data_IF_294356703580
#
_entry.id   IF_294356703580
#
_cell.length_a   1.000
_cell.length_b   1.000
_cell.length_c   1.000
_cell.angle_alpha   90.00
_cell.angle_beta   90.00
_cell.angle_gamma   90.00
#
_symmetry.space_group_name_H-M   'P 1'
#
loop_
_entity.id
_entity.type
_entity.pdbx_description
1 polymer ?
#
# COMPACT_ATOMS: atom_id res chain seq x y z
N UNK A 1 -30.82 8.33 9.41
CA UNK A 1 -29.13 7.32 9.09
C UNK A 1 -29.07 7.33 7.76
N UNK A 2 -29.80 7.13 6.85
CA UNK A 2 -29.83 7.14 5.46
C UNK A 2 -28.81 7.60 4.73
N UNK A 3 -28.89 9.40 5.03
CA UNK A 3 -28.01 10.41 4.08
C UNK A 3 -26.72 10.13 5.07
N UNK A 4 -26.22 9.93 6.00
CA UNK A 4 -25.14 9.26 6.44
C UNK A 4 -24.07 8.49 5.86
N UNK A 5 -25.11 7.62 5.36
CA UNK A 5 -24.20 6.32 4.68
C UNK A 5 -23.40 7.20 3.17
N UNK A 6 -22.86 6.64 2.79
CA UNK A 6 -22.03 7.04 1.20
C UNK A 6 -22.53 5.93 0.64
N UNK A 7 -22.95 4.65 0.75
CA UNK A 7 -23.73 3.64 0.39
C UNK A 7 -24.27 2.98 0.95
N UNK A 8 -25.63 2.75 0.04
CA UNK A 8 -26.95 2.50 0.95
C UNK A 8 -26.83 0.36 1.44
N UNK A 9 -26.22 0.07 0.65
CA UNK A 9 -25.73 -1.64 1.49
C UNK A 9 -24.43 -1.82 2.35
N UNK A 10 -24.02 -0.45 2.59
CA UNK A 10 -22.94 -0.24 3.14
C UNK A 10 -23.14 0.20 4.67
N UNK A 11 -23.39 -0.41 5.63
CA UNK A 11 -23.67 -0.11 7.10
C UNK A 11 -23.06 -1.08 7.91
N UNK A 12 -23.04 -0.55 9.03
CA UNK A 12 -21.93 -1.02 9.97
C UNK A 12 -23.34 -2.11 10.86
N UNK A 13 -22.95 -2.80 11.56
CA UNK A 13 -23.91 -3.96 12.79
C UNK A 13 -24.02 -3.51 13.66
N UNK A 14 -25.32 -3.39 14.00
CA UNK A 14 -25.41 -2.85 15.49
C UNK A 14 -24.19 -3.45 16.88
N UNK A 15 -23.75 -4.53 16.22
CA UNK A 15 -23.03 -4.41 17.77
C UNK A 15 -21.48 -4.60 17.76
N UNK A 16 -21.52 -4.15 16.77
CA UNK A 16 -19.86 -3.70 16.14
C UNK A 16 -19.40 -1.87 15.77
N UNK A 17 -21.00 -1.38 16.39
CA UNK A 17 -20.72 -0.05 15.04
C UNK A 17 -20.39 1.31 16.50
N UNK A 18 -19.55 1.83 15.96
CA UNK A 18 -19.32 3.12 16.59
C UNK A 18 -20.15 4.11 17.24
N UNK A 19 -20.49 4.06 18.72
CA UNK A 19 -21.76 4.84 19.36
C UNK A 19 -21.45 6.43 19.70
N UNK A 20 -22.13 7.42 18.35
CA UNK A 20 -21.09 8.55 19.13
C UNK A 20 -22.41 9.37 20.04
N UNK A 21 -21.59 9.95 21.34
CA UNK A 21 -22.56 10.30 22.48
C UNK A 21 -22.61 11.62 22.23
N UNK A 22 -24.54 11.75 22.22
CA UNK A 22 -25.42 12.68 21.68
C UNK A 22 -24.69 14.34 22.03
N UNK A 23 -24.69 15.09 21.24
CA UNK A 23 -23.59 16.98 21.33
C UNK A 23 -24.52 17.39 21.41
N UNK A 24 -26.54 16.93 21.45
CA UNK A 24 -27.76 17.75 21.38
C UNK A 24 -28.59 17.57 20.49
N UNK A 25 -28.44 16.92 19.34
CA UNK A 25 -29.09 16.49 17.80
C UNK A 25 -29.67 14.95 18.45
N UNK A 26 -29.42 14.37 19.45
CA UNK A 26 -30.19 13.02 19.87
C UNK A 26 -29.40 11.84 18.83
N UNK A 27 -28.98 12.25 17.87
CA UNK A 27 -28.59 11.11 16.93
C UNK A 27 -26.98 10.44 17.29
N UNK A 28 -26.89 9.21 17.69
CA UNK A 28 -25.63 8.49 18.15
C UNK A 28 -25.03 7.23 16.90
N UNK A 29 -24.95 7.93 15.70
CA UNK A 29 -24.99 7.24 14.29
C UNK A 29 -23.42 7.61 13.76
N UNK A 30 -22.50 7.03 13.44
CA UNK A 30 -21.78 7.04 12.73
C UNK A 30 -21.14 5.93 11.78
N UNK A 31 -21.00 6.07 10.45
CA UNK A 31 -20.99 5.07 10.14
C UNK A 31 -19.33 3.98 10.41
N UNK A 32 -19.25 3.25 10.98
CA UNK A 32 -18.08 2.90 11.33
C UNK A 32 -18.21 1.73 12.19
N UNK A 33 -17.24 0.88 12.32
CA UNK A 33 -17.46 -0.28 13.10
C UNK A 33 -15.83 -0.61 13.94
N UNK A 34 -15.55 -1.09 15.17
CA UNK A 34 -14.80 -1.49 15.59
C UNK A 34 -14.45 -2.63 15.39
N UNK A 35 -13.21 -2.86 14.97
CA UNK A 35 -12.63 -4.02 14.36
C UNK A 35 -10.93 -4.25 15.00
N UNK A 36 -11.05 -5.92 15.44
CA UNK A 36 -10.01 -6.24 16.35
C UNK A 36 -8.67 -6.35 15.55
N UNK A 37 -7.51 -6.35 15.95
CA UNK A 37 -6.02 -6.45 15.60
C UNK A 37 -6.13 -8.09 15.98
N UNK A 38 -5.10 -8.93 15.85
CA UNK A 38 -4.52 -10.16 16.61
C UNK A 38 -4.53 -9.69 17.81
N UNK A 39 -5.35 -10.72 18.58
CA UNK A 39 -5.39 -10.40 20.52
C UNK A 39 -5.30 -8.78 20.42
N UNK A 40 -6.07 -8.24 20.25
CA UNK A 40 -6.03 -7.03 20.52
C UNK A 40 -7.30 -6.45 20.09
N UNK A 41 -8.27 -6.22 21.04
CA UNK A 41 -10.05 -6.44 21.00
C UNK A 41 -9.65 -4.39 19.88
N UNK A 42 -10.97 -3.74 19.42
CA UNK A 42 -10.76 -2.72 19.35
C UNK A 42 -9.89 -2.19 19.16
N UNK A 43 -8.98 -2.45 18.19
CA UNK A 43 -7.39 -1.65 18.06
C UNK A 43 -7.48 -1.08 16.87
N UNK A 44 -8.91 -1.29 15.91
CA UNK A 44 -9.19 -0.21 15.14
C UNK A 44 -10.53 0.04 14.73
N UNK A 45 -10.76 1.09 14.19
CA UNK A 45 -12.00 1.98 14.00
C UNK A 45 -11.97 1.48 12.26
N UNK A 46 -12.58 0.78 11.71
CA UNK A 46 -13.28 0.88 10.00
C UNK A 46 -14.27 1.85 9.66
N UNK A 47 -14.11 3.06 9.14
CA UNK A 47 -15.08 3.50 8.73
C UNK A 47 -15.36 3.95 7.06
N UNK A 48 -16.15 4.35 7.16
CA UNK A 48 -16.30 5.23 5.56
C UNK A 48 -15.42 6.60 4.89
N UNK A 49 -15.56 6.55 4.08
CA UNK A 49 -14.76 8.13 3.68
C UNK A 49 -16.26 9.39 4.38
N UNK A 50 -15.92 10.31 4.95
CA UNK A 50 -16.97 11.50 5.21
C UNK A 50 -17.39 11.64 3.94
N UNK A 51 -18.85 12.18 4.45
CA UNK A 51 -19.65 13.08 3.67
C UNK A 51 -19.72 14.28 4.05
N UNK A 52 -20.38 15.15 3.61
CA UNK A 52 -20.07 17.06 4.13
C UNK A 52 -20.82 17.03 5.20
N UNK A 53 -21.92 16.07 5.00
CA UNK A 53 -22.99 16.19 6.39
C UNK A 53 -22.73 15.45 7.59
N UNK A 54 -21.56 15.03 7.54
CA UNK A 54 -20.78 13.77 8.32
C UNK A 54 -19.39 14.13 8.86
N UNK A 55 -18.87 15.19 8.48
CA UNK A 55 -17.43 15.75 8.89
C UNK A 55 -17.64 15.86 10.73
N UNK A 56 -18.50 16.47 10.71
CA UNK A 56 -18.97 16.85 12.33
C UNK A 56 -19.01 15.63 13.42
N UNK A 57 -19.85 14.76 12.75
CA UNK A 57 -20.07 13.35 13.16
C UNK A 57 -18.12 12.75 13.15
N UNK A 58 -17.67 12.90 12.45
CA UNK A 58 -16.41 12.17 12.08
C UNK A 58 -15.16 12.83 13.41
N UNK A 59 -14.98 13.80 12.99
CA UNK A 59 -14.25 14.34 14.20
C UNK A 59 -14.24 14.18 16.23
N UNK A 60 -15.47 14.09 15.81
CA UNK A 60 -16.52 13.88 17.44
C UNK A 60 -16.23 12.51 17.64
N UNK A 61 -16.11 11.79 16.49
CA UNK A 61 -15.56 10.22 16.80
C UNK A 61 -14.19 10.23 16.93
N UNK A 62 -13.44 11.07 16.21
CA UNK A 62 -11.84 10.54 16.97
C UNK A 62 -11.56 11.50 18.12
N UNK A 63 -12.13 12.54 18.22
CA UNK A 63 -12.44 12.78 19.50
C UNK A 63 -12.61 12.18 20.98
N UNK A 64 -13.84 11.39 20.73
CA UNK A 64 -14.44 10.50 21.42
C UNK A 64 -13.89 9.14 21.74
N UNK A 65 -13.16 8.75 21.21
CA UNK A 65 -12.38 7.49 20.73
C UNK A 65 -10.82 7.94 21.58
N UNK A 66 -10.79 9.32 21.38
CA UNK A 66 -9.21 8.90 21.55
C UNK A 66 -8.15 9.23 20.38
N UNK A 67 -8.71 8.65 19.54
CA UNK A 67 -7.77 8.32 18.43
C UNK A 67 -6.57 9.43 17.94
N UNK A 68 -5.47 8.79 17.76
CA UNK A 68 -4.59 9.86 17.47
C UNK A 68 -3.93 9.04 16.64
N UNK A 69 -4.50 8.16 15.68
CA UNK A 69 -3.96 7.98 14.36
C UNK A 69 -4.64 7.40 13.48
N UNK A 70 -4.75 7.77 12.14
CA UNK A 70 -5.64 8.02 10.72
C UNK A 70 -5.50 7.63 9.76
N UNK A 71 -5.74 6.70 9.47
CA UNK A 71 -5.23 5.84 8.29
C UNK A 71 -5.92 6.40 6.94
N UNK A 72 -6.01 7.10 5.79
CA UNK A 72 -6.81 7.18 5.03
C UNK A 72 -6.11 6.40 3.30
N UNK A 73 -6.65 5.51 3.04
CA UNK A 73 -6.39 4.72 2.19
C UNK A 73 -6.83 4.72 0.66
N UNK A 74 -7.41 6.13 0.37
CA UNK A 74 -8.18 6.52 -0.92
C UNK A 74 -7.70 7.79 -1.55
N UNK A 75 -8.14 8.45 -2.85
CA UNK A 75 -8.14 9.87 -3.17
C UNK A 75 -9.63 10.22 -2.64
N UNK A 76 -9.54 11.91 -3.04
CA UNK A 76 -10.96 12.25 -2.49
C UNK A 76 -11.62 12.30 -3.89
N UNK A 77 -10.87 12.48 -4.79
CA UNK A 77 -11.86 11.80 -6.53
C UNK A 77 -10.76 10.66 -7.11
N UNK A 78 -11.65 9.59 -7.32
CA UNK A 78 -11.07 8.48 -8.73
C UNK A 78 -12.00 8.28 -9.87
N UNK A 79 -11.19 8.20 -10.79
CA UNK A 79 -12.50 8.36 -11.54
C UNK A 79 -13.44 9.59 -12.30
N UNK A 80 -13.22 10.63 -11.68
CA UNK A 80 -14.29 11.57 -11.38
C UNK A 80 -15.55 11.20 -10.57
N UNK A 81 -15.22 10.48 -9.94
CA UNK A 81 -16.23 9.86 -8.54
C UNK A 81 -15.42 10.59 -7.25
N UNK A 82 -16.34 11.14 -6.61
CA UNK A 82 -16.04 11.62 -4.93
C UNK A 82 -16.09 10.25 -4.32
N UNK A 83 -14.75 9.78 -4.28
CA UNK A 83 -14.66 8.68 -2.63
C UNK A 83 -15.02 9.65 -1.48
N UNK A 84 -14.05 10.61 -1.02
CA UNK A 84 -13.64 10.55 0.25
C UNK A 84 -14.04 12.52 0.02
N UNK A 85 -14.67 13.16 1.02
CA UNK A 85 -14.44 14.80 1.08
C UNK A 85 -13.46 15.14 2.34
N UNK A 86 -12.73 16.04 1.76
CA UNK A 86 -11.82 16.86 2.16
C UNK A 86 -12.27 17.27 3.64
N UNK A 87 -11.43 16.46 4.78
CA UNK A 87 -12.36 16.61 6.09
C UNK A 87 -11.29 17.26 7.05
N UNK A 88 -10.18 17.81 6.65
CA UNK A 88 -8.87 18.61 7.14
C UNK A 88 -8.66 19.73 6.61
N UNK A 89 -8.13 20.74 7.25
CA UNK A 89 -8.13 22.51 6.59
C UNK A 89 -6.98 22.53 6.17
N UNK A 90 -6.48 23.61 5.41
CA UNK A 90 -5.19 23.48 4.97
C UNK A 90 -4.56 24.33 6.09
N UNK A 91 -5.01 25.38 7.34
CA UNK A 91 -4.64 26.21 7.87
C UNK A 91 -5.19 25.75 9.59
N UNK A 92 -6.41 25.78 9.52
CA UNK A 92 -7.92 25.87 10.37
C UNK A 92 -8.91 25.99 10.11
N UNK A 93 -9.73 25.02 10.83
CA UNK A 93 -11.50 24.89 10.57
C UNK A 93 -12.00 24.47 11.40
N UNK A 94 -13.29 24.91 12.04
CA UNK A 94 -13.99 24.47 13.01
C UNK A 94 -15.30 23.52 11.65
N UNK A 95 -15.38 22.47 12.89
CA UNK A 95 -16.30 21.73 12.69
C UNK A 95 -17.30 21.18 14.08
N UNK A 96 -18.33 22.10 14.28
CA UNK A 96 -18.96 22.17 15.13
C UNK A 96 -18.24 22.39 16.48
N UNK A 97 -18.37 21.76 17.53
CA UNK A 97 -17.21 22.05 18.90
C UNK A 97 -16.15 21.75 18.61
N UNK A 98 -15.54 21.40 17.09
CA UNK A 98 -14.21 20.69 17.16
C UNK A 98 -13.12 21.90 16.37
N UNK A 99 -12.60 22.20 16.99
CA UNK A 99 -11.50 23.13 15.60
C UNK A 99 -10.09 22.20 15.55
N UNK A 100 -10.16 22.06 13.87
CA UNK A 100 -8.78 21.11 13.72
C UNK A 100 -7.63 22.47 13.51
N UNK A 101 -6.59 21.93 13.25
CA UNK A 101 -5.35 23.22 12.80
C UNK A 101 -4.38 22.21 12.39
N UNK A 102 -3.75 22.65 11.58
CA UNK A 102 -2.69 21.57 10.83
C UNK A 102 -1.57 22.13 11.48
N UNK A 103 -0.85 21.25 11.87
CA UNK A 103 0.62 22.07 12.14
C UNK A 103 1.76 21.71 11.10
N UNK A 104 1.89 20.13 10.61
CA UNK A 104 2.56 20.15 9.58
C UNK A 104 2.20 18.97 8.61
N UNK A 105 2.91 18.72 7.96
CA UNK A 105 2.65 17.98 6.13
C UNK A 105 4.11 17.83 5.75
N UNK A 106 4.22 16.39 6.13
CA UNK A 106 5.75 15.82 5.10
C UNK A 106 5.02 15.13 3.82
N UNK A 107 5.61 14.89 2.58
CA UNK A 107 5.31 14.60 1.78
C UNK A 107 6.22 13.55 0.75
N UNK A 108 6.18 12.29 0.84
CA UNK A 108 6.88 11.63 0.15
C UNK A 108 6.17 10.79 -1.10
N UNK A 109 7.15 10.02 -2.04
CA UNK A 109 6.71 9.96 -3.58
C UNK A 109 5.15 9.01 -3.02
N UNK A 110 4.90 8.45 -2.12
CA UNK A 110 3.37 7.73 -1.87
C UNK A 110 2.32 7.81 -0.47
N UNK A 111 3.28 8.62 0.06
CA UNK A 111 2.31 8.92 1.42
C UNK A 111 2.56 10.59 1.98
N UNK A 112 1.55 11.07 2.12
CA UNK A 112 1.12 12.27 2.90
C UNK A 112 0.88 11.82 4.84
N UNK A 113 1.51 12.72 5.36
CA UNK A 113 1.58 12.48 6.83
C UNK A 113 1.50 13.76 6.95
N UNK A 114 -0.03 14.25 7.74
CA UNK A 114 -0.38 15.64 8.73
C UNK A 114 -0.33 15.08 10.05
N UNK A 115 0.00 16.33 10.53
CA UNK A 115 0.10 16.40 12.10
C UNK A 115 -0.92 17.60 12.44
N UNK A 116 -2.16 17.34 13.40
CA UNK A 116 -3.35 17.93 13.80
C UNK A 116 -3.11 18.53 15.07
N UNK A 117 -3.53 19.31 15.48
CA UNK A 117 -3.96 19.81 16.43
C UNK A 117 -5.78 19.79 16.53
N UNK A 118 -6.11 18.91 16.90
CA UNK A 118 -7.87 18.82 17.72
C UNK A 118 -8.17 19.09 18.90
N UNK A 119 -8.58 20.24 19.02
CA UNK A 119 -9.47 20.84 20.35
C UNK A 119 -10.94 20.60 20.21
N UNK A 120 -11.78 20.81 21.61
CA UNK A 120 -13.01 20.92 21.65
C UNK A 120 -13.17 22.12 22.66
N UNK A 121 -14.68 22.91 21.99
CA UNK A 121 -14.90 23.57 22.97
C UNK A 121 -15.03 23.36 24.13
N UNK A 122 -14.47 24.13 25.07
CA UNK A 122 -14.93 24.49 27.03
C UNK A 122 -13.75 22.91 27.18
N UNK A 123 -13.44 22.58 26.65
CA UNK A 123 -11.95 21.51 27.02
C UNK A 123 -10.60 22.30 26.99
N UNK A 124 -9.48 22.00 27.84
CA UNK A 124 -8.64 23.00 28.52
C UNK A 124 -7.75 22.41 27.36
N UNK A 125 -7.24 21.61 26.85
CA UNK A 125 -6.26 20.92 26.50
C UNK A 125 -6.00 20.01 24.68
N UNK A 126 -5.49 20.73 23.84
CA UNK A 126 -5.82 19.67 22.86
C UNK A 126 -5.48 18.49 22.80
N UNK A 127 -5.71 17.52 21.37
CA UNK A 127 -4.79 16.11 21.51
C UNK A 127 -4.21 16.62 20.08
N UNK A 128 -3.47 16.13 19.80
CA UNK A 128 -2.43 15.87 18.22
C UNK A 128 -3.14 14.70 17.99
N UNK A 129 -3.47 14.57 16.27
CA UNK A 129 -4.18 12.92 15.40
C UNK A 129 -2.88 13.10 14.29
N UNK A 130 -2.17 12.59 14.17
CA UNK A 130 -1.56 12.19 13.11
C UNK A 130 -2.29 11.61 11.79
N UNK A 131 -2.28 11.60 10.60
CA UNK A 131 -2.83 11.34 9.31
C UNK A 131 -2.04 10.80 8.51
N UNK A 132 -2.11 9.87 7.86
CA UNK A 132 -1.25 8.60 6.59
C UNK A 132 -2.48 8.61 5.75
N UNK A 133 -2.35 9.80 4.88
CA UNK A 133 -2.58 9.17 3.59
C UNK A 133 -2.09 8.92 2.46
N UNK A 134 -2.03 7.65 2.27
CA UNK A 134 -1.70 6.88 1.22
C UNK A 134 -2.13 7.10 -0.28
N UNK A 135 -1.15 7.13 -0.94
CA UNK A 135 -1.68 7.85 -2.43
C UNK A 135 -1.56 6.55 -3.33
N UNK A 136 -0.96 5.64 -3.05
CA UNK A 136 -0.27 4.65 -4.12
C UNK A 136 -1.08 3.33 -4.43
N UNK A 137 -2.70 3.51 -4.26
CA UNK A 137 -3.50 2.39 -4.13
C UNK A 137 -4.26 2.81 -5.03
N UNK A 138 -4.14 2.03 -6.31
CA UNK A 138 -5.17 2.64 -7.43
C UNK A 138 -6.54 2.51 -7.23
N UNK A 139 -7.26 3.46 -8.17
CA UNK A 139 -8.49 2.92 -8.12
C UNK A 139 -9.06 1.76 -8.83
N UNK A 140 -8.12 1.07 -9.69
CA UNK A 140 -8.85 -0.69 -10.31
C UNK A 140 -7.52 -1.14 -9.32
N UNK A 141 -7.61 -2.65 -8.94
CA UNK A 141 -6.98 -3.66 -8.34
C UNK A 141 -6.02 -3.01 -6.55
N UNK A 142 -5.02 -3.38 -6.61
CA UNK A 142 -3.95 -3.52 -5.46
C UNK A 142 -2.86 -2.71 -5.82
N UNK A 143 -1.75 -2.23 -4.83
CA UNK A 143 -0.53 -1.71 -4.58
C UNK A 143 0.22 -2.09 -5.91
N UNK A 144 0.92 -2.10 -6.64
CA UNK A 144 2.18 -2.55 -7.48
C UNK A 144 3.51 -3.42 -6.29
N UNK A 145 3.38 -2.46 -5.21
CA UNK A 145 3.88 -2.51 -4.51
C UNK A 145 3.93 -2.98 -3.33
N UNK A 146 4.23 -3.61 -2.58
CA UNK A 146 3.79 -4.35 -0.67
C UNK A 146 4.52 -3.46 -0.07
N UNK A 147 5.81 -3.15 -0.03
CA UNK A 147 6.67 -2.60 0.91
C UNK A 147 6.49 -1.49 1.35
N UNK A 148 6.04 -0.45 0.54
CA UNK A 148 5.35 0.67 0.94
C UNK A 148 3.45 0.72 2.34
N UNK A 149 3.08 -0.41 1.78
CA UNK A 149 2.40 -0.80 2.55
C UNK A 149 2.40 -1.17 4.31
N UNK A 150 3.68 -2.38 3.80
CA UNK A 150 4.00 -2.28 5.17
C UNK A 150 4.93 -1.53 5.76
N UNK A 151 5.47 -0.75 5.27
CA UNK A 151 5.86 0.59 5.78
C UNK A 151 5.19 1.39 6.72
N UNK A 152 3.90 1.55 5.83
CA UNK A 152 2.75 2.63 7.07
C UNK A 152 2.71 1.94 8.29
N UNK A 153 2.03 0.59 7.77
CA UNK A 153 2.25 -0.64 8.77
C UNK A 153 3.00 -0.30 9.79
N UNK A 154 3.80 -0.85 10.02
CA UNK A 154 5.04 -0.21 10.92
C UNK A 154 5.51 0.90 11.80
N UNK A 155 5.35 1.50 10.58
CA UNK A 155 4.79 3.25 11.01
C UNK A 155 3.59 3.26 12.34
N UNK A 156 2.59 3.12 12.03
CA UNK A 156 1.22 2.85 12.47
C UNK A 156 1.49 1.94 13.80
N UNK A 157 1.94 0.90 13.61
CA UNK A 157 1.96 -0.06 15.17
C UNK A 157 2.91 0.76 15.86
N UNK A 158 4.07 1.20 15.43
CA UNK A 158 5.21 1.97 16.12
C UNK A 158 4.68 3.11 17.13
N UNK A 159 3.60 3.81 16.33
CA UNK A 159 2.98 4.88 17.14
C UNK A 159 1.93 4.54 18.17
N UNK A 160 1.03 3.73 17.79
CA UNK A 160 0.54 3.00 18.87
C UNK A 160 1.11 2.32 20.11
N UNK A 161 1.87 2.00 19.50
CA UNK A 161 3.29 1.44 20.80
C UNK A 161 3.73 2.77 21.42
N UNK A 162 3.99 3.63 21.07
CA UNK A 162 4.65 4.40 21.81
C UNK A 162 3.47 5.69 22.67
N UNK A 163 2.10 5.02 22.52
CA UNK A 163 1.03 5.94 22.70
C UNK A 163 -0.34 5.15 22.23
N UNK A 164 -0.42 4.45 23.63
CA UNK A 164 -1.60 3.70 23.60
C UNK A 164 -2.80 4.33 23.96
N UNK A 165 -3.34 5.00 23.10
CA UNK A 165 -4.56 6.23 24.22
C UNK A 165 -6.02 6.01 23.16
N UNK A 166 -6.07 5.42 22.03
CA UNK A 166 -7.32 4.90 21.53
C UNK A 166 -7.07 4.02 20.33
N UNK A 167 -7.99 3.45 19.23
CA UNK A 167 -7.97 3.05 18.64
C UNK A 167 -7.37 3.66 16.98
N UNK A 168 -6.79 3.09 16.27
CA UNK A 168 -6.27 3.56 14.78
C UNK A 168 -7.78 3.79 14.06
N UNK A 169 -8.00 4.63 13.79
CA UNK A 169 -9.04 5.02 12.57
C UNK A 169 -8.75 4.89 11.53
N UNK A 170 -9.21 3.77 10.67
CA UNK A 170 -8.79 3.34 9.01
C UNK A 170 -9.76 3.32 8.21
N UNK A 171 -9.74 4.34 7.07
CA UNK A 171 -10.84 4.66 6.06
C UNK A 171 -10.36 4.67 4.60
N UNK A 172 -11.60 4.47 3.86
CA UNK A 172 -11.28 4.31 2.30
C UNK A 172 -12.31 5.39 2.13
N UNK A 173 -13.13 4.48 1.01
CA UNK A 173 -14.18 5.13 0.23
C UNK A 173 -15.51 4.75 0.95
N UNK A 174 -15.84 3.56 0.94
CA UNK A 174 -16.64 2.65 1.79
C UNK A 174 -16.17 2.41 3.23
N UNK A 175 -15.22 2.24 3.32
CA UNK A 175 -14.03 1.43 4.50
C UNK A 175 -14.43 0.03 4.68
N UNK A 176 -14.44 -0.50 3.62
CA UNK A 176 -14.26 -2.14 3.47
C UNK A 176 -13.33 -2.83 3.08
N UNK A 177 -12.87 -2.51 1.53
CA UNK A 177 -12.23 -3.17 0.50
C UNK A 177 -10.72 -2.97 0.82
N UNK A 178 -10.51 -1.76 0.66
CA UNK A 178 -8.72 -1.08 1.16
C UNK A 178 -8.67 -1.49 2.26
N UNK A 179 -9.35 -0.68 3.26
CA UNK A 179 -9.89 -0.72 4.97
C UNK A 179 -9.31 -2.20 5.17
N UNK A 180 -10.38 -2.65 4.70
CA UNK A 180 -10.22 -4.38 5.51
C UNK A 180 -9.08 -4.98 4.80
N UNK A 181 -8.58 -4.84 3.60
CA UNK A 181 -7.09 -5.69 3.38
C UNK A 181 -6.21 -4.75 4.12
N UNK A 182 -6.04 -3.65 4.94
CA UNK A 182 -5.05 -3.10 5.26
C UNK A 182 -5.03 -3.48 6.90
N UNK A 183 -6.31 -3.36 7.40
CA UNK A 183 -6.82 -4.39 9.16
C UNK A 183 -6.04 -5.74 9.07
N UNK A 184 -6.25 -6.51 7.49
CA UNK A 184 -6.75 -8.32 7.57
C UNK A 184 -4.97 -7.88 7.73
N UNK A 185 -3.90 -7.30 6.90
CA UNK A 185 -2.51 -7.87 6.67
C UNK A 185 -1.86 -7.35 8.10
N UNK A 186 -2.58 -6.57 9.21
CA UNK A 186 -1.90 -6.51 10.24
C UNK A 186 -2.03 -7.38 11.11
N UNK A 187 -3.56 -8.08 11.02
CA UNK A 187 -3.59 -9.13 11.84
C UNK A 187 -3.11 -10.48 11.27
N UNK A 188 -2.62 -10.58 10.47
CA UNK A 188 -2.07 -11.64 10.05
C UNK A 188 -0.30 -11.72 10.16
N UNK A 189 0.46 -10.43 10.11
CA UNK A 189 1.42 -10.76 10.70
C UNK A 189 2.05 -10.77 11.49
N UNK A 190 0.85 -10.04 12.61
CA UNK A 190 1.15 -10.80 14.31
C UNK A 190 0.41 -11.97 14.40
N UNK A 191 -0.13 -12.42 13.96
CA UNK A 191 -0.23 -13.98 13.72
C UNK A 191 0.95 -14.52 13.27
N UNK A 192 1.48 -14.35 12.72
CA UNK A 192 2.38 -15.28 12.12
C UNK A 192 3.52 -14.98 12.73
N UNK A 193 4.04 -13.53 13.36
CA UNK A 193 4.88 -13.84 14.34
C UNK A 193 4.67 -14.35 16.12
N UNK A 194 3.38 -14.51 16.12
CA UNK A 194 2.87 -15.11 17.27
C UNK A 194 2.63 -16.68 17.46
N UNK A 195 2.76 -17.06 16.34
CA UNK A 195 2.35 -18.37 16.02
C UNK A 195 2.99 -19.03 15.11
N UNK A 196 3.89 -18.47 14.55
CA UNK A 196 4.50 -19.63 13.12
C UNK A 196 3.40 -19.73 12.34
N UNK A 197 2.63 -19.33 12.46
CA UNK A 197 1.51 -19.83 10.88
C UNK A 197 0.37 -18.70 10.96
N UNK A 198 -0.77 -18.42 9.50
CA UNK A 198 -1.32 -17.46 9.48
C UNK A 198 -2.14 -18.52 8.88
N UNK A 199 -3.70 -17.22 8.97
CA UNK A 199 -4.93 -18.50 8.27
C UNK A 199 -5.61 -17.01 7.62
N UNK A 200 -5.72 -16.95 6.66
CA UNK A 200 -6.32 -15.81 5.58
C UNK A 200 -7.57 -15.76 5.66
N UNK A 201 -7.58 -16.96 5.11
CA UNK A 201 -9.27 -17.08 5.48
C UNK A 201 -10.25 -17.12 6.84
N UNK A 202 -9.81 -17.22 7.63
CA UNK A 202 -10.10 -17.08 8.95
C UNK A 202 -10.46 -15.98 9.49
N UNK A 203 -8.74 -14.90 9.17
CA UNK A 203 -8.74 -13.78 9.63
C UNK A 203 -9.64 -13.07 8.98
N UNK A 204 -10.23 -13.17 7.09
CA UNK A 204 -10.95 -12.31 6.82
C UNK A 204 -12.63 -12.65 6.89
N UNK A 205 -13.09 -14.01 6.93
CA UNK A 205 -13.98 -14.61 7.58
C UNK A 205 -14.12 -13.66 9.13
N UNK A 206 -13.65 -13.66 10.13
CA UNK A 206 -13.94 -12.94 11.42
C UNK A 206 -13.38 -11.11 11.05
N UNK A 207 -12.56 -10.87 10.66
CA UNK A 207 -13.40 -9.12 10.26
C UNK A 207 -14.45 -8.84 9.33
N UNK A 208 -14.95 -9.76 8.46
CA UNK A 208 -16.50 -10.16 8.05
C UNK A 208 -17.69 -9.90 8.81
N UNK A 209 -17.33 -10.57 9.86
CA UNK A 209 -18.44 -10.63 11.38
C UNK A 209 -18.44 -9.71 12.25
N UNK A 210 -17.50 -8.55 11.99
CA UNK A 210 -17.46 -7.05 12.55
C UNK A 210 -17.55 -6.40 11.52
N UNK A 211 -17.99 -6.08 10.33
CA UNK A 211 -18.20 -5.37 9.29
C UNK A 211 -18.57 -5.68 8.22
N UNK A 212 -19.69 -5.59 6.98
CA UNK A 212 -19.61 -6.02 6.07
C UNK A 212 -18.98 -6.00 4.78
N UNK A 213 -18.11 -7.10 4.40
CA UNK A 213 -17.43 -7.28 2.69
C UNK A 213 -16.41 -7.20 3.12
N UNK A 214 -15.81 -6.90 4.33
CA UNK A 214 -14.09 -6.68 4.82
C UNK A 214 -13.53 -7.46 3.44
N UNK A 215 -12.14 -6.94 2.97
CA UNK A 215 -11.20 -7.17 1.99
C UNK A 215 -12.32 -7.67 0.82
N UNK A 216 -12.89 -6.22 -0.24
CA UNK A 216 -14.16 -6.45 -0.88
C UNK A 216 -13.87 -7.51 -1.94
N UNK A 217 -12.60 -7.62 -2.44
CA UNK A 217 -12.66 -8.31 -4.05
C UNK A 217 -11.26 -9.15 -4.01
N UNK A 218 -11.39 -10.00 -4.89
CA UNK A 218 -10.46 -11.39 -5.10
C UNK A 218 -9.18 -10.76 -5.41
N UNK A 219 -9.04 -10.06 -6.28
CA UNK A 219 -7.84 -8.99 -5.85
C UNK A 219 -7.28 -9.12 -4.94
N UNK A 220 -7.64 -8.12 -4.11
CA UNK A 220 -7.50 -7.44 -2.64
C UNK A 220 -7.13 -8.98 -1.44
N UNK A 221 -8.05 -9.87 -1.84
CA UNK A 221 -7.39 -11.36 -1.12
C UNK A 221 -6.17 -12.04 -1.51
N UNK A 222 -5.96 -11.73 -2.96
CA UNK A 222 -4.72 -12.26 -3.37
C UNK A 222 -3.81 -11.69 -2.58
N UNK A 223 -3.57 -10.76 -3.10
CA UNK A 223 -2.72 -9.37 -2.72
C UNK A 223 -2.24 -9.59 -1.13
N UNK A 224 -2.97 -9.84 -0.04
CA UNK A 224 -2.96 -10.05 1.27
C UNK A 224 -1.75 -11.27 1.07
N UNK A 225 -1.94 -12.64 0.03
CA UNK A 225 -0.95 -13.14 0.21
C UNK A 225 0.68 -12.96 -0.35
N UNK A 226 0.96 -12.05 -0.98
CA UNK A 226 1.82 -11.29 -1.46
C UNK A 226 2.46 -10.91 -0.52
N UNK A 227 1.54 -9.52 0.17
CA UNK A 227 1.83 -8.82 1.12
C UNK A 227 2.65 -9.41 2.27
N UNK A 228 1.44 -10.80 2.55
CA UNK A 228 2.52 -11.50 3.89
C UNK A 228 3.58 -12.20 3.93
N UNK A 229 3.78 -12.98 2.20
CA UNK A 229 4.90 -13.65 2.19
C UNK A 229 6.15 -12.40 1.77
N UNK A 230 6.18 -10.67 1.92
CA UNK A 230 7.04 -9.94 1.86
C UNK A 230 7.06 -9.73 3.34
N UNK A 231 6.45 -9.20 4.15
CA UNK A 231 6.29 -9.19 4.95
C UNK A 231 6.63 -9.97 6.43
N UNK A 232 6.61 -11.36 5.92
CA UNK A 232 6.97 -12.57 6.98
C UNK A 232 8.47 -12.90 6.61
N UNK A 233 8.60 -13.00 5.48
CA UNK A 233 10.15 -13.45 5.29
C UNK A 233 11.09 -12.59 4.54
N UNK A 234 10.75 -10.77 4.19
CA UNK A 234 11.98 -9.78 4.94
C UNK A 234 12.35 -9.07 6.29
N UNK A 235 10.76 -8.69 6.46
CA UNK A 235 10.67 -8.17 8.06
C UNK A 235 10.92 -6.51 7.20
N UNK A 236 11.57 -5.47 8.45
CA UNK A 236 12.02 -4.63 8.12
C UNK A 236 13.49 -4.38 7.51
N UNK A 237 14.17 -3.66 6.42
CA UNK A 237 15.28 -4.32 6.37
C UNK A 237 15.92 -2.46 5.87
N UNK A 238 14.78 -1.81 6.63
CA UNK A 238 15.15 -0.58 6.30
C UNK A 238 16.28 0.24 7.40
N UNK A 239 17.31 0.79 7.13
CA UNK A 239 18.50 0.83 7.93
C UNK A 239 18.52 3.01 7.91
N UNK A 240 18.45 3.73 8.79
CA UNK A 240 18.69 5.07 9.11
C UNK A 240 20.57 5.06 8.43
N UNK A 241 20.06 6.66 7.75
CA UNK A 241 22.03 6.56 7.07
C UNK A 241 22.88 6.52 8.03
N UNK A 242 22.87 6.96 8.73
CA UNK A 242 23.88 7.23 9.96
C UNK A 242 24.09 6.08 10.80
N UNK A 243 23.50 4.34 10.27
CA UNK A 243 23.56 3.08 10.68
C UNK A 243 24.04 2.70 9.57
N UNK A 244 24.64 3.06 8.60
CA UNK A 244 25.04 1.98 7.22
C UNK A 244 26.09 1.77 7.34
N UNK A 245 27.29 2.65 7.93
CA UNK A 245 28.79 2.19 8.56
C UNK A 245 28.94 1.06 9.27
N UNK A 246 28.39 1.54 10.53
CA UNK A 246 28.27 0.23 11.43
C UNK A 246 27.55 -1.13 11.08
N UNK A 247 25.99 -0.74 10.19
CA UNK A 247 25.57 -2.64 9.61
C UNK A 247 26.96 -3.02 8.63
N UNK A 248 27.49 -2.32 7.84
CA UNK A 248 28.33 -2.45 6.78
C UNK A 248 29.51 -3.61 7.37
N UNK A 249 29.93 -2.69 8.33
CA UNK A 249 31.49 -4.05 9.45
C UNK A 249 30.91 -4.95 9.89
N UNK A 250 29.30 -4.79 10.93
CA UNK A 250 29.01 -6.02 11.79
C UNK A 250 28.21 -7.13 10.55
N UNK A 251 28.12 -6.69 9.00
CA UNK A 251 27.89 -7.86 8.07
C UNK A 251 29.12 -8.47 7.72
N UNK A 252 30.11 -7.83 7.57
CA UNK A 252 31.49 -8.28 7.36
C UNK A 252 32.37 -9.32 8.04
N UNK A 253 32.13 -8.76 9.33
CA UNK A 253 32.59 -9.88 10.48
C UNK A 253 31.86 -11.59 11.01
N UNK A 254 30.44 -10.85 10.63
CA UNK A 254 29.61 -12.29 10.73
C UNK A 254 29.51 -13.09 9.45
N UNK A 255 30.16 -12.69 8.50
CA UNK A 255 30.58 -13.63 7.39
C UNK A 255 32.03 -14.70 7.73
N UNK A 256 32.49 -14.06 8.44
CA UNK A 256 33.47 -15.12 8.80
C UNK A 256 33.70 -16.18 9.51
N UNK A 257 32.50 -15.65 10.57
CA UNK A 257 32.40 -16.38 11.68
C UNK A 257 30.92 -17.62 11.83
N UNK A 258 30.59 -17.39 10.79
CA UNK A 258 29.11 -18.38 11.13
C UNK A 258 28.93 -18.70 9.77
N UNK A 259 28.43 -20.20 9.39
CA UNK A 259 27.72 -20.67 8.49
C UNK A 259 26.28 -20.31 7.49
N UNK A 260 26.11 -19.50 8.58
CA UNK A 260 24.83 -18.80 8.12
C UNK A 260 24.51 -17.63 8.38
N UNK A 261 25.09 -16.62 7.14
CA UNK A 261 25.38 -14.98 7.90
C UNK A 261 23.81 -14.43 7.44
N UNK A 262 23.82 -13.25 7.95
CA UNK A 262 22.57 -12.41 7.48
C UNK A 262 22.56 -12.01 6.39
N UNK A 263 23.01 -11.96 5.55
CA UNK A 263 23.18 -11.40 3.93
C UNK A 263 22.71 -13.10 3.11
N UNK A 264 23.34 -14.21 3.48
CA UNK A 264 22.88 -15.35 2.71
C UNK A 264 21.43 -15.89 3.16
N UNK A 265 20.38 -15.11 4.36
CA UNK A 265 19.19 -15.41 4.63
C UNK A 265 18.46 -14.31 4.17
N UNK A 266 19.08 -12.68 3.75
CA UNK A 266 17.68 -11.59 2.88
C UNK A 266 18.31 -11.96 1.58
N UNK A 267 19.59 -12.89 1.00
CA UNK A 267 19.25 -13.35 -0.24
C UNK A 267 18.75 -14.25 -0.64
N UNK A 268 18.69 -15.40 -0.05
CA UNK A 268 17.29 -16.81 -0.09
C UNK A 268 16.27 -15.91 0.13
N UNK A 269 16.13 -15.19 0.91
CA UNK A 269 14.46 -14.13 0.48
C UNK A 269 14.61 -13.68 -0.72
N UNK A 270 15.31 -12.95 -1.25
CA UNK A 270 15.40 -12.72 -2.59
C UNK A 270 14.73 -13.66 -3.78
N UNK A 271 15.94 -14.71 -3.47
CA UNK A 271 15.54 -15.42 -4.19
C UNK A 271 13.86 -16.39 -4.25
N UNK A 272 13.05 -16.85 -3.08
CA UNK A 272 11.68 -16.96 -3.17
C UNK A 272 10.92 -16.03 -3.97
N UNK A 273 11.15 -14.66 -3.69
CA UNK A 273 10.49 -13.94 -4.81
C UNK A 273 10.56 -13.58 -6.22
N UNK A 274 12.14 -14.10 -6.30
CA UNK A 274 12.41 -14.52 -7.95
C UNK A 274 11.95 -15.59 -8.57
N UNK A 275 11.59 -16.30 -7.93
CA UNK A 275 10.58 -17.93 -7.91
C UNK A 275 9.06 -17.56 -8.32
N UNK A 276 8.97 -16.63 -7.06
CA UNK A 276 7.50 -16.12 -7.63
C UNK A 276 7.09 -15.17 -8.77
N UNK A 277 8.15 -14.51 -8.86
CA UNK A 277 8.12 -13.39 -10.56
C UNK A 277 8.14 -14.33 -11.28
N UNK A 278 9.06 -15.50 -11.46
CA UNK A 278 8.90 -16.31 -12.29
C UNK A 278 7.84 -17.34 -13.05
N UNK A 279 6.55 -16.79 -12.40
CA UNK A 279 5.34 -17.43 -12.72
C UNK A 279 4.52 -16.37 -13.44
N UNK A 280 5.04 -15.12 -13.29
CA UNK A 280 4.42 -14.19 -14.35
C UNK A 280 4.01 -14.41 -15.79
N UNK A 281 3.41 -14.89 -16.80
CA UNK A 281 2.97 -14.90 -18.08
C UNK A 281 4.23 -14.28 -18.86
N UNK A 282 5.04 -15.08 -19.53
CA UNK A 282 6.07 -14.59 -20.70
C UNK A 282 6.21 -15.12 -21.85
N UNK A 283 4.37 -15.13 -22.23
CA UNK A 283 3.82 -15.66 -23.30
C UNK A 283 4.02 -14.84 -24.90
N UNK A 284 4.46 -13.59 -24.57
CA UNK A 284 5.05 -13.14 -26.11
C UNK A 284 6.46 -13.24 -26.28
N UNK A 285 7.25 -13.61 -25.56
CA UNK A 285 8.58 -14.25 -25.18
C UNK A 285 8.88 -15.03 -25.82
N UNK A 286 7.84 -16.04 -24.95
CA UNK A 286 8.06 -17.80 -25.78
C UNK A 286 7.35 -18.22 -27.55
N UNK A 287 6.98 -17.22 -27.44
CA UNK A 287 6.63 -17.70 -29.23
C UNK A 287 7.62 -17.85 -30.09
N UNK A 288 7.42 -18.60 -30.96
CA UNK A 288 9.16 -19.60 -31.87
C UNK A 288 9.47 -18.47 -32.81
N UNK A 289 8.75 -17.75 -33.27
CA UNK A 289 8.92 -16.42 -33.99
C UNK A 289 10.10 -15.67 -33.00
N UNK A 290 9.80 -15.38 -31.81
CA UNK A 290 10.65 -14.17 -30.80
C UNK A 290 11.60 -15.11 -30.23
N UNK A 291 11.82 -16.65 -30.05
CA UNK A 291 12.75 -17.35 -29.32
C UNK A 291 13.77 -16.94 -29.98
N UNK A 292 14.38 -16.48 -31.19
CA UNK A 292 15.56 -16.31 -31.97
C UNK A 292 16.19 -14.92 -31.50
N UNK A 293 15.26 -14.18 -31.29
CA UNK A 293 15.66 -13.10 -29.99
C UNK A 293 16.06 -12.57 -28.83
N UNK A 294 16.16 -13.45 -27.85
CA UNK A 294 16.31 -13.78 -26.66
C UNK A 294 17.84 -14.59 -26.50
N UNK A 295 18.68 -13.86 -25.99
CA UNK A 295 19.69 -14.46 -25.74
C UNK A 295 19.98 -15.25 -24.78
N UNK A 296 19.40 -15.37 -23.50
CA UNK A 296 19.11 -16.33 -22.69
C UNK A 296 17.67 -16.98 -22.35
N UNK A 297 17.33 -18.39 -22.92
CA UNK A 297 15.90 -18.84 -23.00
C UNK A 297 15.22 -18.72 -21.83
N UNK A 298 16.29 -18.64 -20.03
CA UNK A 298 15.16 -18.33 -18.92
C UNK A 298 15.02 -17.02 -18.38
N UNK A 299 15.64 -15.84 -19.25
CA UNK A 299 16.27 -15.03 -18.71
C UNK A 299 14.99 -13.80 -20.56
N UNK A 300 13.65 -13.60 -19.77
CA UNK A 300 12.58 -13.40 -20.64
C UNK A 300 11.92 -12.31 -19.93
N UNK A 301 11.34 -11.33 -21.05
CA UNK A 301 10.35 -10.37 -20.12
C UNK A 301 9.29 -11.04 -20.07
N UNK A 302 8.48 -10.68 -18.37
CA UNK A 302 7.42 -10.60 -18.09
C UNK A 302 6.37 -10.15 -19.21
N UNK A 303 5.05 -10.45 -20.02
CA UNK A 303 4.45 -9.56 -20.46
C UNK A 303 3.87 -8.56 -19.75
N UNK A 304 3.74 -8.13 -18.59
CA UNK A 304 3.25 -6.82 -17.68
C UNK A 304 4.32 -6.22 -18.35
N UNK A 305 5.35 -6.22 -17.89
CA UNK A 305 6.58 -5.42 -17.88
C UNK A 305 7.42 -5.08 -18.85
N UNK A 306 7.04 -5.79 -20.18
CA UNK A 306 7.74 -5.74 -21.45
C UNK A 306 7.26 -4.18 -22.30
N UNK A 307 8.09 -3.52 -23.55
CA UNK A 307 7.77 -2.70 -23.71
C UNK A 307 7.19 -3.45 -25.20
N UNK A 308 6.22 -2.13 -26.00
CA UNK A 308 5.76 -2.61 -27.15
C UNK A 308 6.36 -1.49 -28.28
N UNK A 309 7.04 -2.43 -29.35
CA UNK A 309 7.59 -1.84 -30.63
C UNK A 309 6.35 -1.52 -31.87
N UNK A 310 6.27 0.28 -31.48
CA UNK A 310 5.62 0.46 -32.55
C UNK A 310 5.77 0.70 -33.74
N UNK A 311 7.31 1.29 -34.22
CA UNK A 311 7.88 1.56 -34.74
C UNK A 311 8.99 0.08 -35.62
N UNK A 312 8.70 -1.27 -35.01
CA UNK A 312 9.37 -1.86 -35.60
C UNK A 312 7.69 -2.96 -35.38
N UNK A 313 7.28 -3.56 -36.69
CA UNK A 313 6.16 -4.25 -36.66
C UNK A 313 6.77 -5.80 -37.59
N UNK A 314 5.99 -6.28 -37.00
CA UNK A 314 5.96 -7.99 -37.33
C UNK A 314 5.65 -8.08 -38.77
N UNK A 315 5.66 -9.46 -39.93
CA UNK A 315 4.84 -9.35 -41.15
C UNK A 315 3.83 -9.96 -41.46
N UNK A 316 2.71 -9.80 -39.87
CA UNK A 316 1.68 -10.14 -39.88
C UNK A 316 1.09 -8.52 -39.22
N UNK A 317 1.79 -7.65 -39.23
CA UNK A 317 1.23 -6.25 -38.57
C UNK A 317 1.52 -5.96 -37.06
N UNK A 318 1.45 -7.35 -36.68
CA UNK A 318 1.68 -6.56 -34.98
C UNK A 318 2.76 -5.81 -34.72
N UNK A 319 2.98 -5.61 -33.60
CA UNK A 319 3.98 -4.84 -32.90
C UNK A 319 4.76 -5.81 -32.90
N UNK A 320 6.44 -4.84 -33.19
CA UNK A 320 7.69 -5.94 -33.03
C UNK A 320 7.74 -6.06 -30.99
N UNK A 321 8.78 -7.14 -31.30
CA UNK A 321 9.42 -7.63 -29.84
C UNK A 321 10.79 -7.44 -30.15
N UNK A 322 11.34 -7.37 -28.25
CA UNK A 322 12.17 -7.04 -28.29
C UNK A 322 12.60 -7.37 -26.45
N UNK A 323 13.50 -8.32 -26.37
CA UNK A 323 13.99 -8.43 -24.94
C UNK A 323 14.10 -7.37 -23.90
N UNK A 324 13.38 -6.97 -23.35
CA UNK A 324 13.53 -5.96 -22.62
C UNK A 324 12.50 -5.29 -21.19
N UNK A 325 12.79 -4.76 -20.25
CA UNK A 325 11.45 -4.68 -19.54
C UNK A 325 11.62 -3.42 -19.08
N UNK A 326 10.29 -2.55 -18.37
CA UNK A 326 10.49 -1.03 -18.27
C UNK A 326 10.83 -1.36 -16.29
N UNK A 327 12.17 -0.48 -15.73
CA UNK A 327 12.42 -0.36 -14.53
C UNK A 327 11.58 0.74 -13.89
N UNK A 328 11.46 1.05 -12.74
CA UNK A 328 10.90 2.42 -11.90
C UNK A 328 12.38 2.87 -11.43
N UNK A 329 12.22 3.61 -11.10
CA UNK A 329 13.35 4.74 -10.30
C UNK A 329 12.81 5.20 -8.46
N UNK A 330 13.55 5.72 -7.83
CA UNK A 330 13.21 6.08 -6.56
C UNK A 330 11.30 6.92 -6.76
N UNK A 331 11.91 8.12 -7.95
CA UNK A 331 10.77 8.99 -7.77
C UNK A 331 9.57 8.95 -9.27
N UNK A 332 9.88 7.65 -10.20
CA UNK A 332 9.06 7.91 -11.18
C UNK A 332 9.18 6.24 -11.58
N UNK A 333 7.79 5.88 -11.71
CA UNK A 333 7.48 4.90 -12.64
C UNK A 333 8.40 4.58 -14.17
N UNK A 334 8.57 3.27 -14.41
CA UNK A 334 8.84 2.99 -15.73
C UNK A 334 9.79 4.10 -16.66
N UNK A 335 10.57 4.60 -15.83
CA UNK A 335 11.82 5.69 -16.20
C UNK A 335 12.71 4.71 -16.76
N UNK A 336 13.01 3.99 -16.16
CA UNK A 336 14.64 3.17 -17.00
C UNK A 336 14.07 1.67 -18.21
N UNK A 337 14.59 1.31 -18.83
CA UNK A 337 14.40 0.17 -19.63
C UNK A 337 15.59 -0.37 -19.38
N UNK A 338 15.62 -1.99 -18.87
CA UNK A 338 16.46 -2.70 -19.10
C UNK A 338 16.06 -3.53 -20.25
N UNK A 339 17.44 -3.79 -20.94
CA UNK A 339 17.32 -4.84 -22.18
C UNK A 339 18.74 -5.63 -22.17
N UNK A 340 18.82 -6.94 -23.19
CA UNK A 340 20.08 -7.56 -23.27
C UNK A 340 20.92 -6.89 -24.27
N UNK A 341 22.11 -7.23 -23.96
CA UNK A 341 23.07 -6.45 -25.52
C UNK A 341 22.08 -7.19 -27.07
N UNK A 342 21.82 -6.04 -28.04
CA UNK A 342 21.50 -6.30 -29.12
C UNK A 342 21.95 -7.48 -29.84
N UNK A 343 21.40 -8.66 -30.41
CA UNK A 343 22.06 -8.91 -31.98
C UNK A 343 22.01 -8.51 -32.85
N UNK A 344 22.88 -9.02 -34.34
CA UNK A 344 22.94 -7.99 -35.31
C UNK A 344 21.41 -8.10 -35.90
N UNK A 345 20.75 -9.44 -35.50
CA UNK A 345 19.45 -9.60 -36.08
C UNK A 345 18.33 -8.58 -35.53
N UNK A 346 18.78 -7.85 -33.83
CA UNK A 346 18.08 -7.19 -33.41
C UNK A 346 18.11 -5.98 -33.48
N UNK A 347 19.04 -5.46 -33.65
CA UNK A 347 19.31 -4.31 -34.38
C UNK A 347 18.57 -3.22 -34.26
N UNK A 348 17.07 -3.59 -35.60
CA UNK A 348 16.79 -2.66 -35.70
C UNK A 348 15.49 -2.86 -34.85
N UNK A 349 15.21 -3.44 -34.05
CA UNK A 349 14.46 -3.79 -33.01
C UNK A 349 14.79 -2.86 -31.82
N UNK A 350 16.29 -2.40 -31.71
CA UNK A 350 16.74 -2.15 -30.39
C UNK A 350 16.73 -0.38 -30.85
N UNK A 351 16.84 0.06 -32.14
CA UNK A 351 16.28 1.32 -32.14
C UNK A 351 15.28 1.52 -32.11
N UNK A 352 14.43 1.25 -32.82
CA UNK A 352 13.04 1.18 -32.35
C UNK A 352 12.57 1.18 -30.87
N UNK A 353 13.05 -0.03 -30.24
CA UNK A 353 12.63 0.62 -28.88
C UNK A 353 13.55 2.02 -28.52
N UNK A 354 14.66 2.48 -28.79
CA UNK A 354 15.00 3.78 -28.19
C UNK A 354 14.58 4.88 -28.58
N UNK A 355 13.53 4.46 -30.15
CA UNK A 355 12.85 5.84 -30.96
C UNK A 355 11.68 5.66 -29.96
N UNK A 356 10.65 5.05 -30.36
CA UNK A 356 9.33 5.10 -29.40
C UNK A 356 9.11 5.21 -27.93
N UNK A 357 10.33 5.11 -27.41
CA UNK A 357 10.40 5.18 -25.98
C UNK A 357 11.25 6.44 -25.38
N UNK A 358 11.75 7.57 -26.68
CA UNK A 358 12.03 8.93 -26.77
C UNK A 358 13.44 8.53 -25.89
N UNK A 359 14.34 7.10 -25.91
CA UNK A 359 15.78 7.17 -24.79
C UNK A 359 16.57 8.12 -25.66
N UNK A 360 17.09 9.16 -24.55
CA UNK A 360 17.95 10.23 -24.85
C UNK A 360 19.54 9.69 -23.91
N UNK A 361 19.57 8.54 -23.85
CA UNK A 361 21.01 8.52 -23.19
C UNK A 361 20.93 6.31 -23.41
N UNK A 362 21.82 5.82 -23.46
CA UNK A 362 22.17 3.80 -23.71
C UNK A 362 23.85 3.93 -22.42
N UNK A 363 23.16 3.32 -22.09
CA UNK A 363 24.61 2.93 -20.62
C UNK A 363 24.83 1.13 -21.06
N UNK A 364 26.04 1.19 -21.66
CA UNK A 364 26.54 -0.26 -21.91
C UNK A 364 27.61 -0.84 -20.75
N UNK A 365 27.31 -1.93 -20.45
CA UNK A 365 28.00 -2.44 -19.01
C UNK A 365 28.77 -3.62 -19.53
N UNK A 366 28.95 -3.86 -20.85
CA UNK A 366 29.72 -4.73 -21.17
C UNK A 366 30.80 -3.93 -21.87
N UNK A 367 31.94 -4.75 -22.11
CA UNK A 367 32.76 -4.54 -22.97
C UNK A 367 32.36 -5.02 -24.06
N UNK A 368 33.03 -3.97 -25.35
CA UNK A 368 31.92 -3.85 -27.02
C UNK A 368 32.76 -4.07 -27.55
#
# INVERSE_FOLDING_TARGET
>A
NQSKNRYKSIIPYDHCRVVLQPSGTGNDYINASYVDSYRSPHFFIAAQGPLAETMVDFWQMVWQEKTLVIVMLTGLVEQNKIKCEKYWPEQEEVYGDFTVTLNNTRTTTGLVTRMFSLQKAGCALPRVVEQFHYLLWPDHGVPRNTSQLLCLLAVVNKRVLEAPVGPVLVHCSAGIGRTGTFIALDFLLKMGKAEGKVDVFHCVQQLREQRVSMVQTKEQYTFLYEALLEGLLCGNTGVPVESIATLVHSLQEAETSRPNSVLEKEFKALQKFSELFQLLPCTEAEKPSNQPKNRKPGILPADSCRPILMSSLSADGSPGYINAVFASTYAEEDRIIITQLPFPTTLVDFWALVWDYTCTSVVVLNQL
#
